data_IF_625966623847
#
_entry.id   IF_625966623847
#
_cell.length_a   1.000
_cell.length_b   1.000
_cell.length_c   1.000
_cell.angle_alpha   90.00
_cell.angle_beta   90.00
_cell.angle_gamma   90.00
#
_symmetry.space_group_name_H-M   'P 1'
#
loop_
_entity.id
_entity.type
_entity.pdbx_description
1 polymer ?
#
# COMPACT_ATOMS: atom_id res chain seq x y z
N UNK A 1 0.72 17.17 -40.58
CA UNK A 1 1.86 16.72 -40.11
C UNK A 1 1.25 15.76 -39.11
N UNK A 2 1.65 14.04 -39.30
CA UNK A 2 1.65 13.09 -38.43
C UNK A 2 2.57 13.53 -37.42
N UNK A 3 2.16 13.73 -35.73
CA UNK A 3 3.37 13.62 -34.81
C UNK A 3 3.44 12.61 -34.53
N UNK A 4 5.03 12.50 -34.50
CA UNK A 4 5.31 11.46 -33.21
C UNK A 4 5.20 11.15 -32.44
N UNK A 5 4.14 10.40 -31.73
CA UNK A 5 3.90 10.34 -30.15
C UNK A 5 5.43 10.08 -29.53
N UNK A 6 5.04 10.56 -28.33
CA UNK A 6 6.22 10.16 -27.14
C UNK A 6 5.85 8.74 -26.46
N UNK A 7 7.15 8.35 -26.28
CA UNK A 7 7.14 6.82 -25.73
C UNK A 7 6.40 7.05 -25.17
N UNK A 8 5.43 5.76 -24.40
CA UNK A 8 4.10 5.44 -23.59
C UNK A 8 5.14 4.92 -22.46
N UNK A 9 5.01 5.64 -21.05
CA UNK A 9 5.08 4.38 -19.93
C UNK A 9 4.13 3.94 -19.54
N UNK A 10 4.03 2.76 -19.75
CA UNK A 10 3.24 1.65 -19.30
C UNK A 10 3.58 0.99 -18.27
N UNK A 11 4.21 1.56 -17.84
CA UNK A 11 4.31 0.37 -16.39
C UNK A 11 3.06 0.47 -15.10
N UNK A 12 3.01 -1.08 -14.62
CA UNK A 12 2.01 -1.17 -14.02
C UNK A 12 2.56 -1.11 -12.15
N UNK A 13 2.32 0.11 -11.93
CA UNK A 13 2.73 0.82 -10.07
C UNK A 13 1.98 0.16 -8.82
N UNK A 14 2.08 -0.74 -8.13
CA UNK A 14 1.63 -0.81 -6.76
C UNK A 14 0.87 -0.28 -6.46
N UNK A 15 1.79 0.40 -6.12
CA UNK A 15 1.16 1.74 -5.31
C UNK A 15 0.13 2.83 -5.97
N UNK A 16 0.09 2.96 -6.99
CA UNK A 16 -0.95 3.86 -7.62
C UNK A 16 -2.24 2.49 -8.53
N UNK A 17 -1.74 1.57 -8.36
CA UNK A 17 -3.36 0.17 -8.47
C UNK A 17 -3.76 0.31 -6.98
N UNK A 18 -2.78 0.63 -5.99
CA UNK A 18 -3.40 0.00 -4.52
C UNK A 18 -4.46 1.47 -4.21
N UNK A 19 -3.77 2.77 -4.64
CA UNK A 19 -4.69 3.96 -4.56
C UNK A 19 -6.43 3.77 -5.10
N UNK A 20 -6.10 3.11 -6.57
CA UNK A 20 -7.66 2.94 -7.39
C UNK A 20 -8.26 2.20 -7.14
N UNK A 21 -7.75 1.09 -6.54
CA UNK A 21 -8.70 -0.02 -5.60
C UNK A 21 -9.64 0.63 -4.94
N UNK A 22 -8.73 1.54 -4.09
CA UNK A 22 -9.29 2.15 -2.85
C UNK A 22 -10.43 3.06 -2.96
N UNK A 23 -10.10 3.95 -4.47
CA UNK A 23 -11.14 4.28 -5.14
C UNK A 23 -12.25 3.74 -4.96
N UNK A 24 -11.99 2.71 -6.17
CA UNK A 24 -12.94 1.90 -7.22
C UNK A 24 -13.94 1.43 -5.73
N UNK A 25 -13.67 0.74 -4.65
CA UNK A 25 -14.12 0.29 -3.17
C UNK A 25 -14.84 1.29 -3.06
N UNK A 26 -14.44 2.26 -2.47
CA UNK A 26 -15.41 3.60 -2.07
C UNK A 26 -16.88 4.13 -3.06
N UNK A 27 -16.19 4.05 -4.36
CA UNK A 27 -17.02 4.04 -5.43
C UNK A 27 -18.01 3.15 -5.30
N UNK A 28 -17.97 2.32 -5.27
CA UNK A 28 -18.73 1.22 -5.33
C UNK A 28 -19.92 1.20 -4.00
N UNK A 29 -18.89 1.27 -3.09
CA UNK A 29 -19.95 1.62 -1.67
C UNK A 29 -20.83 2.56 -2.10
N UNK A 30 -20.19 3.59 -2.50
CA UNK A 30 -21.49 5.44 -2.59
C UNK A 30 -22.43 4.89 -3.50
N UNK A 31 -22.11 4.59 -4.93
CA UNK A 31 -23.13 4.48 -6.02
C UNK A 31 -23.69 3.15 -5.43
N UNK A 32 -23.64 2.25 -5.52
CA UNK A 32 -24.23 1.32 -5.15
C UNK A 32 -23.74 0.07 -6.62
N UNK A 33 -22.87 0.37 -7.33
CA UNK A 33 -22.63 0.16 -8.86
C UNK A 33 -21.55 -1.09 -8.47
N UNK A 34 -22.05 -2.38 -8.39
CA UNK A 34 -20.93 -3.69 -8.74
C UNK A 34 -19.74 -3.43 -9.61
N UNK A 35 -19.53 -2.82 -11.30
CA UNK A 35 -18.80 -2.50 -11.96
C UNK A 35 -17.74 -2.05 -11.33
N UNK A 36 -17.27 -1.44 -10.62
CA UNK A 36 -16.26 -0.73 -9.60
C UNK A 36 -15.57 -1.98 -8.74
N UNK A 37 -16.52 -2.63 -7.40
CA UNK A 37 -15.83 -3.51 -6.95
C UNK A 37 -15.40 -4.53 -8.20
N UNK A 38 -16.14 -5.24 -9.48
CA UNK A 38 -15.14 -5.95 -10.14
C UNK A 38 -14.09 -5.83 -10.60
N UNK A 39 -13.71 -4.30 -10.94
CA UNK A 39 -12.63 -3.84 -11.70
C UNK A 39 -11.63 -3.74 -9.99
N UNK A 40 -11.71 -3.42 -8.84
CA UNK A 40 -11.04 -3.27 -8.00
C UNK A 40 -10.25 -4.75 -7.63
N UNK A 41 -11.37 -5.92 -7.75
CA UNK A 41 -11.20 -7.24 -7.36
C UNK A 41 -9.89 -7.37 -8.49
N UNK A 42 -10.59 -7.34 -9.92
CA UNK A 42 -9.62 -7.65 -11.14
C UNK A 42 -8.29 -7.28 -10.93
N UNK A 43 -7.51 -5.72 -10.53
CA UNK A 43 -6.83 -4.90 -10.45
C UNK A 43 -5.58 -5.93 -9.12
N UNK A 44 -6.96 -6.79 -8.38
CA UNK A 44 -5.87 -7.22 -7.31
C UNK A 44 -5.53 -8.38 -7.61
N UNK A 45 -6.65 -9.00 -8.44
CA UNK A 45 -5.93 -10.52 -8.98
C UNK A 45 -5.00 -10.19 -9.78
N UNK A 46 -4.50 -9.30 -10.13
CA UNK A 46 -3.42 -8.88 -11.42
C UNK A 46 -2.03 -9.26 -10.15
N UNK A 47 -2.10 -7.99 -9.39
CA UNK A 47 -1.23 -8.21 -7.97
C UNK A 47 -0.75 -8.88 -7.64
N UNK A 48 -1.72 -9.74 -7.35
CA UNK A 48 -1.35 -11.27 -6.48
C UNK A 48 -0.96 -12.54 -7.12
N UNK A 49 -1.10 -12.36 -8.78
CA UNK A 49 -0.92 -13.53 -9.43
C UNK A 49 0.89 -12.88 -10.44
N UNK A 50 0.88 -11.49 -10.31
CA UNK A 50 1.97 -10.70 -10.86
C UNK A 50 3.28 -10.42 -10.12
N UNK A 51 2.73 -9.35 -8.73
CA UNK A 51 3.34 -8.46 -8.23
C UNK A 51 3.79 -8.95 -7.14
N UNK A 52 3.28 -10.32 -6.23
CA UNK A 52 3.74 -11.63 -5.29
C UNK A 52 4.85 -12.72 -5.67
N UNK A 53 6.09 -12.19 -4.67
CA UNK A 53 7.39 -13.31 -5.28
C UNK A 53 6.70 -14.67 -4.38
N UNK A 54 7.31 -15.63 -4.78
CA UNK A 54 7.11 -16.94 -3.92
C UNK A 54 7.29 -16.78 -2.53
N UNK A 55 7.87 -16.13 -2.05
CA UNK A 55 8.63 -15.87 -0.80
C UNK A 55 7.24 -14.85 -0.01
N UNK A 56 6.49 -14.41 -0.81
CA UNK A 56 5.30 -13.17 -0.14
C UNK A 56 5.74 -12.07 -0.21
N UNK A 57 7.18 -11.89 -0.97
CA UNK A 57 7.48 -10.56 -0.80
C UNK A 57 6.71 -9.41 -2.09
N UNK A 58 6.08 -8.12 -1.95
CA UNK A 58 5.46 -7.32 -2.77
C UNK A 58 6.58 -6.98 -3.53
N UNK A 59 6.32 -6.67 -4.93
CA UNK A 59 7.26 -5.89 -6.18
C UNK A 59 6.47 -4.29 -6.04
N UNK A 60 7.25 -3.87 -6.89
CA UNK A 60 6.91 -2.08 -7.05
C UNK A 60 6.46 -2.25 -8.19
N UNK A 61 6.86 -2.71 -9.36
CA UNK A 61 6.36 -2.67 -10.69
C UNK A 61 6.42 -4.00 -11.16
N UNK A 62 4.98 -3.92 -12.40
CA UNK A 62 4.99 -4.98 -13.59
C UNK A 62 5.30 -3.72 -15.03
N UNK A 63 6.05 -4.28 -15.95
CA UNK A 63 6.39 -3.96 -17.27
C UNK A 63 6.84 -5.05 -18.33
N UNK A 64 6.75 -4.65 -19.46
CA UNK A 64 6.82 -5.68 -20.68
C UNK A 64 7.16 -7.35 -20.51
N UNK A 65 6.13 -7.74 -19.52
CA UNK A 65 5.63 -9.31 -18.76
C UNK A 65 6.85 -9.44 -17.55
N UNK A 66 7.75 -8.67 -17.15
CA UNK A 66 8.48 -8.71 -15.92
C UNK A 66 8.07 -7.70 -14.54
N UNK A 67 8.15 -8.45 -13.58
CA UNK A 67 7.71 -7.98 -12.36
C UNK A 67 9.58 -7.50 -11.67
N UNK A 68 9.49 -6.50 -11.55
CA UNK A 68 11.18 -5.73 -10.91
C UNK A 68 10.59 -5.04 -9.32
N UNK A 69 11.61 -4.95 -8.76
CA UNK A 69 12.07 -4.36 -7.70
C UNK A 69 11.31 -4.29 -6.64
N UNK A 70 11.70 -4.89 -5.21
CA UNK A 70 11.50 -4.74 -4.01
C UNK A 70 10.35 -3.92 -3.77
N UNK A 71 9.05 -3.87 -3.65
CA UNK A 71 8.44 -2.46 -2.56
C UNK A 71 8.66 -1.79 -1.97
N UNK A 72 8.48 -0.78 -2.06
CA UNK A 72 8.66 0.86 -1.29
C UNK A 72 7.61 0.88 -0.34
N UNK A 73 7.50 1.18 0.96
CA UNK A 73 6.56 2.12 1.91
C UNK A 73 5.14 1.97 1.04
N UNK A 74 5.22 3.21 0.45
CA UNK A 74 4.03 3.59 -0.28
C UNK A 74 3.20 2.30 -0.67
N UNK A 75 3.68 1.59 -2.01
CA UNK A 75 3.06 0.54 -2.41
C UNK A 75 2.21 -0.63 -1.37
N UNK A 76 2.82 -0.98 -0.26
CA UNK A 76 2.56 -1.73 0.96
C UNK A 76 1.06 -0.61 1.38
N UNK A 77 1.45 0.88 1.88
CA UNK A 77 0.42 1.54 2.45
C UNK A 77 -0.92 1.36 1.86
N UNK A 78 -0.61 1.71 0.39
CA UNK A 78 -1.71 2.04 -0.46
C UNK A 78 -2.25 0.78 -1.23
N UNK A 79 -1.38 -0.32 -1.24
CA UNK A 79 -2.13 -1.60 -1.43
C UNK A 79 -3.20 -1.87 0.11
N UNK A 80 -2.49 -1.90 1.04
CA UNK A 80 -3.44 -2.35 2.62
C UNK A 80 -4.61 -1.11 2.35
N UNK A 81 -4.59 0.02 2.07
CA UNK A 81 -5.82 0.94 1.97
C UNK A 81 -7.21 0.02 1.54
N UNK A 82 -6.48 0.09 -0.26
CA UNK A 82 -7.05 -0.46 -0.94
C UNK A 82 -7.80 -1.92 -0.33
N UNK A 83 -7.34 -2.89 -0.10
CA UNK A 83 -7.27 -3.63 0.95
C UNK A 83 -8.83 -3.59 2.04
N UNK A 84 -8.50 -2.97 2.87
CA UNK A 84 -9.49 -2.51 3.73
C UNK A 84 -10.65 -1.66 3.37
N UNK A 85 -10.61 -0.87 2.44
CA UNK A 85 -11.70 -0.53 1.88
C UNK A 85 -12.56 -1.73 1.11
N UNK A 86 -11.96 -2.78 0.45
CA UNK A 86 -12.58 -3.74 -0.45
C UNK A 86 -12.92 -4.43 0.22
N UNK A 87 -12.88 -5.12 2.18
CA UNK A 87 -12.94 -5.36 3.03
C UNK A 87 -14.31 -4.98 3.66
N UNK A 88 -14.25 -3.87 3.54
CA UNK A 88 -15.29 -2.90 4.26
C UNK A 88 -16.95 -3.24 3.14
N UNK A 89 -16.91 -2.90 1.84
CA UNK A 89 -17.29 -2.64 0.41
C UNK A 89 -17.90 -4.19 0.59
N UNK A 90 -17.25 -5.41 0.61
CA UNK A 90 -17.50 -6.62 0.35
C UNK A 90 -17.95 -7.64 1.60
N UNK A 91 -17.55 -7.12 2.64
CA UNK A 91 -17.15 -8.07 3.94
C UNK A 91 -16.58 -9.71 3.50
N UNK A 92 -15.83 -9.52 2.91
CA UNK A 92 -14.97 -10.75 2.30
C UNK A 92 -13.95 -10.40 3.37
N UNK A 93 -13.48 -11.54 4.32
CA UNK A 93 -12.34 -11.97 5.08
C UNK A 93 -11.05 -11.84 4.95
N UNK A 94 -10.91 -12.38 3.56
CA UNK A 94 -9.49 -12.11 2.91
C UNK A 94 -9.26 -11.36 2.62
N UNK A 95 -9.74 -10.15 2.58
CA UNK A 95 -9.08 -8.94 2.13
C UNK A 95 -8.60 -8.40 3.11
N UNK A 96 -9.10 -8.26 4.25
CA UNK A 96 -8.40 -7.63 5.73
C UNK A 96 -7.30 -8.86 6.33
N UNK A 97 -7.29 -9.84 6.26
CA UNK A 97 -6.33 -10.89 6.12
C UNK A 97 -5.04 -10.93 5.33
N UNK A 98 -5.46 -10.61 4.13
CA UNK A 98 -3.95 -9.86 3.36
C UNK A 98 -3.23 -8.60 3.70
N UNK A 99 -4.63 -7.98 4.18
CA UNK A 99 -4.37 -6.51 4.82
C UNK A 99 -3.02 -6.57 6.37
N UNK A 100 -3.87 -7.24 6.71
CA UNK A 100 -3.03 -7.77 8.33
C UNK A 100 -1.61 -8.45 7.65
N UNK A 101 -1.61 -8.82 6.75
CA UNK A 101 -0.06 -10.21 6.50
C UNK A 101 0.86 -8.49 5.79
N UNK A 102 -0.02 -7.84 4.63
CA UNK A 102 0.86 -7.18 3.97
C UNK A 102 1.36 -6.08 5.08
N UNK A 103 0.64 -5.88 6.50
CA UNK A 103 1.04 -5.04 7.55
C UNK A 103 1.83 -5.25 8.39
N UNK A 104 2.02 -6.93 8.24
CA UNK A 104 2.90 -7.67 9.28
C UNK A 104 4.40 -7.39 8.94
N UNK A 105 3.95 -7.49 7.17
CA UNK A 105 5.42 -7.34 6.40
C UNK A 105 6.31 -6.02 6.49
N UNK A 106 4.96 -5.05 6.24
CA UNK A 106 5.43 -3.61 6.70
C UNK A 106 6.51 -3.16 8.01
N UNK A 107 5.80 -3.33 8.82
CA UNK A 107 6.45 -3.67 9.95
C UNK A 107 7.57 -4.43 10.13
N UNK A 108 7.74 -5.27 9.21
CA UNK A 108 9.27 -6.19 9.70
C UNK A 108 10.15 -5.51 8.76
N UNK A 109 10.13 -4.93 7.51
CA UNK A 109 11.06 -4.59 6.47
C UNK A 109 11.05 -3.09 6.77
N UNK A 110 10.64 -1.93 7.26
CA UNK A 110 10.45 -0.92 6.85
C UNK A 110 10.26 0.11 8.63
N UNK A 111 9.98 -0.30 9.46
CA UNK A 111 9.45 0.13 10.93
C UNK A 111 11.21 0.71 11.32
N UNK A 112 11.56 1.85 11.90
CA UNK A 112 12.19 2.05 12.52
C UNK A 112 11.84 2.01 14.10
N UNK A 113 12.79 0.93 14.99
CA UNK A 113 12.04 0.49 16.12
C UNK A 113 12.80 1.72 17.09
N UNK A 114 13.74 2.69 17.18
CA UNK A 114 14.38 3.32 17.80
C UNK A 114 13.51 4.73 17.82
N UNK A 115 13.16 5.59 16.86
CA UNK A 115 12.57 6.60 16.67
C UNK A 115 11.50 6.65 15.78
N UNK A 116 10.71 5.41 15.76
CA UNK A 116 9.47 5.24 14.76
C UNK A 116 9.02 5.97 13.64
N UNK A 117 8.30 5.57 13.21
CA UNK A 117 7.73 5.51 11.72
C UNK A 117 8.78 4.83 10.78
N UNK A 118 7.78 5.02 9.32
CA UNK A 118 8.62 3.59 8.52
C UNK A 118 9.93 4.37 7.36
N UNK A 119 10.84 4.10 6.89
CA UNK A 119 11.75 3.83 6.08
C UNK A 119 11.37 4.02 4.88
N UNK A 120 11.33 4.86 3.73
CA UNK A 120 10.99 4.27 1.97
C UNK A 120 11.18 3.51 1.57
N UNK A 121 12.16 2.80 1.96
CA UNK A 121 12.76 1.32 1.67
C UNK A 121 13.27 0.20 2.76
N UNK A 122 12.51 -0.72 2.17
CA UNK A 122 12.60 -1.97 3.30
C UNK A 122 14.38 -2.42 3.50
N UNK A 123 14.45 -2.70 4.47
CA UNK A 123 16.10 -3.05 5.17
C UNK A 123 16.58 -4.39 4.28
N UNK A 124 15.68 -4.80 3.51
CA UNK A 124 15.90 -5.98 2.99
C UNK A 124 16.12 -5.82 1.28
N UNK A 125 16.38 -4.55 0.92
CA UNK A 125 17.05 -3.63 -0.61
C UNK A 125 18.26 -3.26 -0.07
N UNK A 126 18.78 -2.81 -1.35
CA UNK A 126 20.26 -2.17 -1.41
C UNK A 126 20.65 -0.85 -0.10
N UNK A 127 21.42 -0.94 0.35
CA UNK A 127 21.32 -0.89 1.55
C UNK A 127 22.26 0.97 1.13
N UNK A 128 21.59 1.92 0.97
CA UNK A 128 22.17 3.33 0.26
C UNK A 128 22.87 4.07 1.80
N UNK A 129 23.03 5.20 1.07
CA UNK A 129 24.41 5.69 2.66
C UNK A 129 23.24 6.44 3.87
N UNK A 130 21.99 6.82 3.40
CA UNK A 130 21.08 7.65 4.21
C UNK A 130 19.47 6.22 4.12
N UNK A 131 18.47 6.40 4.56
CA UNK A 131 17.05 5.55 4.78
C UNK A 131 16.40 6.83 4.93
N UNK A 132 15.59 7.43 4.03
CA UNK A 132 14.96 8.34 4.30
C UNK A 132 13.52 7.93 4.51
N UNK A 133 13.11 8.89 5.50
CA UNK A 133 11.73 9.03 5.99
C UNK A 133 10.84 9.54 5.29
N UNK A 134 10.19 9.63 4.37
CA UNK A 134 8.82 10.26 3.48
C UNK A 134 7.57 10.42 4.65
N UNK A 135 7.22 11.99 4.91
CA UNK A 135 5.82 12.61 5.69
C UNK A 135 5.32 13.78 5.01
N UNK A 136 5.71 14.14 3.75
CA UNK A 136 5.17 15.09 3.17
C UNK A 136 4.24 14.50 2.41
N UNK A 137 2.96 15.10 2.47
CA UNK A 137 1.32 14.75 2.20
C UNK A 137 1.12 15.70 0.80
N UNK A 138 1.56 15.55 -0.13
CA UNK A 138 1.61 16.70 -1.74
C UNK A 138 0.42 16.06 -2.37
N UNK A 139 0.77 16.00 -3.87
CA UNK A 139 -0.02 15.23 -4.71
C UNK A 139 -0.72 13.61 -4.49
N UNK A 140 -0.03 13.01 -3.78
CA UNK A 140 -0.13 11.62 -3.64
C UNK A 140 0.13 12.20 -1.61
N UNK A 141 -0.48 11.39 -0.97
CA UNK A 141 -0.20 11.21 0.30
C UNK A 141 1.16 10.26 0.78
N UNK A 142 1.92 10.43 1.90
CA UNK A 142 2.82 9.95 1.90
C UNK A 142 2.50 8.43 2.70
N UNK A 143 3.63 7.33 2.41
CA UNK A 143 3.33 6.13 3.04
C UNK A 143 3.16 6.15 4.63
N UNK A 144 3.84 7.11 4.84
CA UNK A 144 3.86 7.28 6.76
C UNK A 144 2.24 7.59 7.17
N UNK A 145 1.91 8.31 6.49
CA UNK A 145 0.50 9.06 6.88
C UNK A 145 -0.15 7.89 6.67
N UNK A 146 -0.96 7.26 5.42
CA UNK A 146 -1.37 6.46 4.91
C UNK A 146 -1.13 5.10 5.86
N UNK A 147 0.19 4.64 6.31
CA UNK A 147 0.57 3.61 7.47
C UNK A 147 -0.32 4.10 8.81
N UNK A 148 -0.10 5.41 8.78
CA UNK A 148 -0.71 5.29 10.21
C UNK A 148 -2.41 5.24 10.83
N UNK A 149 -3.06 5.84 9.59
CA UNK A 149 -4.49 5.55 8.88
C UNK A 149 -4.88 3.81 9.12
N UNK A 150 -3.98 3.12 8.17
CA UNK A 150 -4.20 1.61 8.04
C UNK A 150 -4.05 1.05 9.12
N UNK A 151 -2.75 1.07 10.08
CA UNK A 151 -2.48 0.43 11.67
C UNK A 151 -3.76 1.29 12.63
N UNK A 152 -4.65 2.33 12.56
CA UNK A 152 -5.51 2.68 13.89
C UNK A 152 -7.14 2.14 13.21
N UNK A 153 -7.12 1.68 11.34
CA UNK A 153 -8.33 1.46 11.20
C UNK A 153 -8.16 -0.54 11.31
N UNK A 154 -7.02 -0.84 11.25
CA UNK A 154 -6.86 -2.18 11.35
C UNK A 154 -7.04 -2.59 12.91
N UNK A 155 -6.38 -2.08 13.57
CA UNK A 155 -6.48 -2.37 15.28
C UNK A 155 -7.84 -2.17 15.69
N UNK A 156 -9.09 -1.07 15.09
CA UNK A 156 -10.26 -0.73 15.19
C UNK A 156 -11.14 -1.99 14.72
N UNK A 157 -10.83 -2.81 13.83
CA UNK A 157 -11.27 -3.32 13.25
C UNK A 157 -11.22 -5.20 13.74
N UNK A 158 -9.87 -5.46 14.49
CA UNK A 158 -9.86 -6.50 14.80
C UNK A 158 -9.83 -6.72 16.35
N UNK A 159 -9.29 -5.51 17.19
CA UNK A 159 -9.08 -5.47 18.63
C UNK A 159 -7.66 -5.48 18.57
N UNK A 160 -6.91 -5.32 17.63
CA UNK A 160 -5.23 -5.23 17.66
C UNK A 160 -4.95 -3.95 18.37
N UNK A 161 -4.68 -4.34 19.53
CA UNK A 161 -3.53 -3.00 20.73
C UNK A 161 -2.52 -2.58 19.75
N UNK A 162 -1.89 -3.22 19.89
CA UNK A 162 -0.53 -3.38 18.98
C UNK A 162 -0.22 -2.17 17.85
N UNK A 163 -1.20 -2.89 16.88
CA UNK A 163 -1.08 -1.83 15.77
C UNK A 163 -1.91 -0.48 16.17
N UNK A 164 -2.77 -0.04 17.09
CA UNK A 164 -3.33 1.33 17.56
C UNK A 164 -1.79 2.16 17.85
N UNK A 165 -0.95 1.15 19.17
CA UNK A 165 0.33 1.59 19.60
C UNK A 165 1.20 2.05 18.49
N UNK A 166 1.16 1.32 17.53
CA UNK A 166 2.57 1.65 16.33
C UNK A 166 1.38 2.83 15.43
N UNK A 167 0.17 3.10 15.32
CA UNK A 167 -0.76 4.71 14.83
C UNK A 167 -0.20 5.06 15.25
N UNK A 168 -0.37 5.64 16.83
CA UNK A 168 0.19 6.56 17.69
C UNK A 168 1.88 6.91 17.92
N UNK A 169 2.57 5.76 17.75
CA UNK A 169 3.70 6.06 18.02
C UNK A 169 4.27 6.69 16.92
N UNK A 170 4.11 6.46 15.43
CA UNK A 170 3.89 6.95 14.39
C UNK A 170 4.13 8.26 14.09
N UNK A 171 2.57 8.68 14.65
CA UNK A 171 2.21 10.75 14.50
C UNK A 171 3.26 10.83 16.11
N UNK A 172 3.22 10.28 16.73
CA UNK A 172 4.21 11.04 17.83
C UNK A 172 5.94 11.42 17.22
N UNK A 173 6.06 10.84 16.41
CA UNK A 173 7.57 10.72 15.87
C UNK A 173 7.55 11.58 15.08
N UNK A 174 6.05 12.25 14.07
CA UNK A 174 6.21 13.39 12.92
C UNK A 174 5.65 14.62 13.62
N UNK A 175 4.66 13.97 14.46
CA UNK A 175 4.10 15.20 15.15
C UNK A 175 4.90 16.48 15.87
N UNK A 176 6.25 16.49 16.29
CA UNK A 176 7.16 17.84 16.64
C UNK A 176 7.87 18.32 15.07
N UNK A 177 7.16 18.40 13.42
CA UNK A 177 8.06 18.59 12.51
C UNK A 177 7.33 19.93 12.27
#
# INVERSE_FOLDING_TARGET
KKRVHPHKDDKILTSWNGLMIAALAIGAKVLGDKKYIDAAEKALTFIRSRLIRNDGRLLARFREGEAAYPAYLDDYAFLIWGLIELYETTFKAEYLKLALNFSSDMIRYFYDKDSGGFYLYGSDSEQLIVRPKDVYDGAMPSGNSVAAMNFLRQGRLTGNSDLEEKAYMQLKAFGTL
#
